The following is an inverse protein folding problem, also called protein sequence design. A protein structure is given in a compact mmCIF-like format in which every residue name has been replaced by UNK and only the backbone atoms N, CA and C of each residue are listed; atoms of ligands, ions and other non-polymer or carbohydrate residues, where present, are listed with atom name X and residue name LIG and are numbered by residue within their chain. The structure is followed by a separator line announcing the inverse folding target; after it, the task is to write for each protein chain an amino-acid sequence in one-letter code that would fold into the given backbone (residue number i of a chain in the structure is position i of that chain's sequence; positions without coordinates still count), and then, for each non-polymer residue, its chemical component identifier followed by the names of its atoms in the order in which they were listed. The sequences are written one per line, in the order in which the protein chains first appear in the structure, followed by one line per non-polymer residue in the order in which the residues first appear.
data_IF_527985796864
#
_entry.id   IF_527985796864
#
_cell.length_a   1.000
_cell.length_b   1.000
_cell.length_c   1.000
_cell.angle_alpha   90.00
_cell.angle_beta   90.00
_cell.angle_gamma   90.00
#
_symmetry.space_group_name_H-M   'P 1'
#
loop_
_entity.id
_entity.type
_entity.pdbx_description
1 polymer ?
#
# COMPACT_ATOMS: atom_id res chain seq x y z
N UNK A 1 20.04 -21.18 14.83
CA UNK A 1 18.62 -21.06 15.68
C UNK A 1 17.95 -19.72 14.75
N UNK A 2 17.27 -20.57 13.75
CA UNK A 2 16.67 -19.03 12.59
C UNK A 2 16.03 -18.35 13.46
N UNK A 3 16.11 -17.22 13.37
CA UNK A 3 15.22 -16.42 13.79
C UNK A 3 14.20 -16.01 12.72
N UNK A 4 12.75 -16.69 13.00
CA UNK A 4 11.93 -16.70 11.65
C UNK A 4 11.44 -15.42 11.57
N UNK A 5 11.01 -14.67 13.28
CA UNK A 5 11.10 -13.12 13.45
C UNK A 5 12.01 -12.78 13.79
N UNK A 6 12.10 -11.08 13.36
CA UNK A 6 12.80 -10.22 13.87
C UNK A 6 12.20 -8.77 13.63
N UNK A 7 11.01 -9.00 14.07
CA UNK A 7 10.19 -7.66 13.61
C UNK A 7 10.97 -6.79 14.51
N UNK A 8 11.06 -5.33 13.88
CA UNK A 8 11.32 -4.38 14.31
C UNK A 8 10.19 -3.53 15.26
N UNK A 9 10.06 -3.32 16.41
CA UNK A 9 8.93 -3.13 17.07
C UNK A 9 8.49 -1.72 17.01
N UNK A 10 8.71 -0.49 17.26
CA UNK A 10 8.90 0.44 16.42
C UNK A 10 7.93 1.03 15.17
N UNK A 11 8.92 -0.03 13.96
CA UNK A 11 8.39 -0.13 12.32
C UNK A 11 7.02 -0.53 12.60
N UNK A 12 6.71 -1.68 13.33
CA UNK A 12 5.59 -2.41 13.28
C UNK A 12 4.64 -1.57 14.04
N UNK A 13 4.79 -0.77 14.76
CA UNK A 13 3.80 0.16 15.49
C UNK A 13 3.54 1.25 14.39
N UNK A 14 4.54 1.56 14.03
CA UNK A 14 4.52 2.88 13.07
C UNK A 14 3.55 2.10 11.91
N UNK A 15 3.72 1.07 11.26
CA UNK A 15 2.91 0.99 10.21
C UNK A 15 1.63 0.89 10.60
N UNK A 16 1.08 -0.25 11.48
CA UNK A 16 -0.07 -0.46 12.35
C UNK A 16 -0.85 1.17 12.53
N UNK A 17 -0.72 2.04 12.90
CA UNK A 17 -0.69 3.21 13.42
C UNK A 17 -0.91 4.00 11.74
N UNK A 18 -0.25 3.79 10.90
CA UNK A 18 -0.47 4.38 10.09
C UNK A 18 -1.98 3.51 8.81
N UNK A 19 -1.88 2.42 8.79
CA UNK A 19 -2.95 1.78 8.42
C UNK A 19 -3.95 1.95 8.69
N UNK A 20 -3.92 1.89 10.39
CA UNK A 20 -5.40 3.05 10.77
C UNK A 20 -5.41 4.05 10.34
N UNK A 21 -4.53 4.75 10.24
CA UNK A 21 -5.10 6.12 9.90
C UNK A 21 -5.46 6.26 8.04
N UNK A 22 -4.87 5.61 7.09
CA UNK A 22 -5.14 5.52 6.00
C UNK A 22 -6.80 4.68 5.64
N UNK A 23 -7.14 3.62 7.09
CA UNK A 23 -8.45 3.75 6.95
C UNK A 23 -9.34 4.93 7.58
N UNK A 24 -8.98 5.56 8.25
CA UNK A 24 -9.66 6.16 8.85
C UNK A 24 -9.93 7.55 7.80
N UNK A 25 -8.90 7.73 7.24
CA UNK A 25 -8.94 9.01 6.49
C UNK A 25 -9.81 8.44 4.88
N UNK A 26 -9.17 6.90 4.52
CA UNK A 26 -10.12 6.52 2.96
C UNK A 26 -11.79 6.36 3.75
N UNK A 27 -12.16 6.17 4.60
CA UNK A 27 -13.64 5.96 4.98
C UNK A 27 -14.50 7.31 5.35
N UNK A 28 -13.42 8.73 5.95
CA UNK A 28 -14.04 10.33 6.44
C UNK A 28 -14.70 10.77 4.92
N UNK A 29 -14.12 10.25 3.70
CA UNK A 29 -14.36 10.75 2.31
C UNK A 29 -13.49 12.01 2.46
N UNK A 30 -12.29 12.35 3.02
CA UNK A 30 -11.57 13.89 3.04
C UNK A 30 -10.86 14.19 1.99
N UNK A 31 -10.12 12.98 1.67
CA UNK A 31 -9.65 13.27 0.11
C UNK A 31 -10.29 12.54 -1.01
N UNK A 32 -11.91 12.59 -1.40
CA UNK A 32 -12.45 12.80 -2.12
C UNK A 32 -12.83 13.54 -2.92
N UNK A 33 -11.86 14.16 -4.47
CA UNK A 33 -12.31 14.83 -5.44
C UNK A 33 -13.10 14.40 -6.36
N UNK A 34 -14.43 14.92 -6.23
CA UNK A 34 -15.46 14.04 -7.44
C UNK A 34 -16.00 12.97 -7.21
N UNK A 35 -15.85 12.46 -6.00
CA UNK A 35 -16.20 11.30 -5.74
C UNK A 35 -15.07 10.25 -6.25
N UNK A 36 -14.25 10.44 -6.47
CA UNK A 36 -12.84 9.92 -6.98
C UNK A 36 -11.90 10.12 -5.68
N UNK A 37 -11.03 8.53 -5.11
CA UNK A 37 -10.12 9.42 -3.36
C UNK A 37 -9.14 7.74 -4.25
N UNK A 38 -8.11 8.89 -3.60
CA UNK A 38 -6.68 7.27 -3.55
C UNK A 38 -6.82 6.31 -2.51
N UNK A 39 -6.43 5.14 -2.91
CA UNK A 39 -6.80 3.79 -2.35
C UNK A 39 -4.98 4.02 -0.85
N UNK A 40 -5.57 4.70 -0.10
CA UNK A 40 -4.46 4.96 1.06
C UNK A 40 -3.63 3.64 1.40
N UNK A 41 -5.03 2.41 1.95
CA UNK A 41 -4.54 1.83 2.43
C UNK A 41 -3.50 0.42 1.23
N UNK A 42 -4.06 0.28 0.36
CA UNK A 42 -3.11 0.02 -0.68
C UNK A 42 -1.61 0.68 -0.83
N UNK A 43 -1.52 1.82 -1.06
CA UNK A 43 -0.55 2.87 -1.04
C UNK A 43 0.69 2.62 0.45
N UNK A 44 -0.15 2.09 1.35
CA UNK A 44 0.67 1.76 2.84
C UNK A 44 0.94 0.31 2.89
N UNK A 45 0.14 -0.66 1.98
CA UNK A 45 0.39 -1.98 2.31
C UNK A 45 1.39 -2.51 1.28
N UNK A 46 1.34 -2.05 0.29
CA UNK A 46 2.61 -1.78 -0.90
C UNK A 46 4.20 -1.43 -0.17
N UNK A 47 3.89 -0.14 0.50
CA UNK A 47 4.97 0.47 1.51
C UNK A 47 5.95 -0.58 2.12
N UNK A 48 4.86 -1.22 2.94
CA UNK A 48 5.35 -2.64 3.59
C UNK A 48 6.38 -3.63 3.33
N UNK A 49 5.98 -3.80 1.66
CA UNK A 49 7.05 -4.93 0.94
C UNK A 49 8.27 -3.97 0.71
N UNK A 50 8.74 -3.20 1.19
CA UNK A 50 10.05 -2.15 1.22
C UNK A 50 10.58 -2.68 2.13
N UNK A 51 9.78 -2.25 3.69
CA UNK A 51 10.36 -2.79 5.03
C UNK A 51 10.35 -4.26 5.31
N UNK A 52 9.31 -4.99 4.79
CA UNK A 52 9.49 -6.02 5.57
C UNK A 52 10.92 -7.15 4.64
N UNK A 53 11.73 -8.24 5.44
CA UNK A 53 12.47 -8.44 5.52
C UNK A 53 12.77 -9.66 4.55
N UNK A 54 11.79 -10.18 5.17
CA UNK A 54 11.26 -11.38 4.74
C UNK A 54 9.67 -11.89 4.85
N UNK A 55 9.48 -12.62 4.05
CA UNK A 55 7.54 -13.30 3.69
C UNK A 55 7.01 -13.22 4.82
N UNK A 56 7.43 -13.83 5.89
CA UNK A 56 6.79 -14.47 6.93
C UNK A 56 6.47 -12.89 7.60
N UNK A 57 7.21 -12.20 8.08
CA UNK A 57 7.21 -10.62 8.93
C UNK A 57 6.15 -9.84 7.87
N UNK A 58 5.84 -9.91 6.24
CA UNK A 58 5.13 -9.59 5.24
C UNK A 58 3.27 -10.12 5.87
N UNK A 59 3.82 -11.20 5.87
CA UNK A 59 2.53 -12.19 6.45
C UNK A 59 1.80 -11.12 7.37
N UNK A 60 2.87 -11.16 8.70
CA UNK A 60 2.64 -10.49 9.74
C UNK A 60 1.79 -8.82 9.50
N UNK A 61 2.47 -8.04 8.94
CA UNK A 61 1.77 -7.29 8.85
C UNK A 61 0.46 -6.97 7.68
N UNK A 62 0.63 -7.90 7.30
CA UNK A 62 -1.00 -8.35 6.41
C UNK A 62 -2.08 -8.95 7.32
N UNK A 63 -1.71 -9.73 7.78
CA UNK A 63 -2.47 -10.32 9.22
C UNK A 63 -2.93 -8.64 9.79
N UNK A 64 -2.08 -8.05 10.25
CA UNK A 64 -2.23 -7.17 11.60
C UNK A 64 -3.22 -5.98 10.69
N UNK A 65 -2.80 -5.66 9.28
CA UNK A 65 -3.86 -4.58 8.87
C UNK A 65 -5.19 -5.17 9.08
N UNK A 66 -5.74 -6.49 8.24
CA UNK A 66 -6.92 -6.96 8.23
C UNK A 66 -7.53 -7.18 9.10
N UNK A 67 -7.04 -7.15 10.59
CA UNK A 67 -7.87 -6.95 11.65
C UNK A 67 -7.91 -5.37 12.13
N UNK A 68 -7.62 -4.55 11.66
CA UNK A 68 -7.74 -3.67 11.72
C UNK A 68 -8.88 -2.75 10.89
N UNK A 69 -8.51 -2.94 9.74
CA UNK A 69 -9.30 -2.88 8.68
C UNK A 69 -10.63 -3.68 8.46
N UNK A 70 -10.89 -4.70 9.06
CA UNK A 70 -12.19 -5.89 9.06
C UNK A 70 -13.24 -5.05 9.88
N UNK A 71 -13.12 -4.02 10.88
CA UNK A 71 -14.11 -3.69 11.20
C UNK A 71 -15.09 -3.04 10.10
N UNK A 72 -14.43 -3.09 8.91
CA UNK A 72 -15.07 -1.72 8.03
C UNK A 72 -15.81 -2.60 7.04
N UNK A 73 -17.46 -3.00 7.13
CA UNK A 73 -18.09 -4.14 6.12
C UNK A 73 -17.83 -3.64 4.84
N UNK A 74 -17.89 -2.59 4.02
CA UNK A 74 -17.02 -2.26 2.71
C UNK A 74 -15.84 -2.87 2.35
N UNK A 75 -15.33 -3.39 2.95
CA UNK A 75 -13.91 -3.51 2.41
C UNK A 75 -13.84 -5.28 2.55
N UNK A 76 -14.81 -5.77 2.78
CA UNK A 76 -14.80 -7.03 2.69
C UNK A 76 -13.91 -7.64 1.47
N UNK A 77 -14.13 -8.16 0.53
CA UNK A 77 -13.63 -8.50 -0.80
C UNK A 77 -12.83 -7.73 -1.30
N UNK A 78 -12.32 -5.85 -1.16
CA UNK A 78 -11.33 -5.39 -1.26
C UNK A 78 -10.26 -5.93 -0.46
N UNK A 79 -9.95 -6.42 0.69
CA UNK A 79 -9.15 -6.97 1.79
C UNK A 79 -8.49 -7.85 0.97
N UNK A 80 -9.28 -8.90 0.38
CA UNK A 80 -8.39 -10.14 -0.25
C UNK A 80 -7.78 -9.93 -1.55
N UNK A 81 -7.74 -8.85 -2.11
CA UNK A 81 -7.15 -8.40 -3.37
C UNK A 81 -6.12 -7.18 -2.60
N UNK A 82 -6.13 -6.33 -2.07
CA UNK A 82 -5.19 -5.95 -1.37
C UNK A 82 -4.29 -6.88 -0.81
N UNK A 83 -4.82 -7.72 -0.11
CA UNK A 83 -3.47 -9.23 0.37
C UNK A 83 -2.86 -9.51 -0.90
N UNK A 84 -3.73 -10.18 -1.95
CA UNK A 84 -2.82 -10.85 -3.03
C UNK A 84 -1.96 -9.78 -3.99
N UNK A 85 -2.50 -8.54 -4.31
CA UNK A 85 -1.51 -7.79 -4.75
C UNK A 85 -0.41 -6.70 -3.84
N UNK A 86 -0.59 -7.19 -2.49
CA UNK A 86 0.50 -6.63 -1.82
C UNK A 86 1.47 -8.22 -2.08
N UNK A 87 1.08 -9.45 -1.95
CA UNK A 87 1.93 -10.04 -1.94
C UNK A 87 2.90 -10.46 -3.20
N UNK A 88 1.94 -10.19 -4.56
CA UNK A 88 2.53 -9.96 -6.00
C UNK A 88 3.91 -8.44 -5.89
N UNK A 89 3.46 -7.68 -5.27
CA UNK A 89 4.50 -6.56 -5.22
C UNK A 89 5.39 -6.99 -4.15
N UNK A 90 5.06 -7.82 -3.44
CA UNK A 90 6.68 -8.17 -2.95
C UNK A 90 7.75 -8.93 -3.29
N UNK A 91 7.19 -9.81 -3.87
CA UNK A 91 8.28 -10.46 -4.88
C UNK A 91 8.19 -9.85 -6.27
N UNK A 92 8.08 -8.51 -6.54
CA UNK A 92 7.99 -8.08 -7.63
C UNK A 92 9.11 -7.17 -7.30
N UNK A 93 8.96 -6.39 -6.15
CA UNK A 93 10.20 -5.95 -5.76
C UNK A 93 11.61 -6.45 -5.30
N UNK A 94 11.78 -7.50 -5.39
CA UNK A 94 12.91 -8.05 -5.17
C UNK A 94 13.84 -8.03 -6.56
N UNK A 95 12.96 -7.98 -8.00
CA UNK A 95 13.72 -8.27 -9.25
C UNK A 95 13.56 -6.75 -9.85
N UNK A 96 13.21 -5.65 -9.10
CA UNK A 96 13.46 -4.59 -9.90
C UNK A 96 14.80 -3.91 -9.09
N UNK A 97 15.40 -3.17 -10.15
CA UNK A 97 16.88 -3.01 -9.75
C UNK A 97 16.76 -1.11 -10.04
N UNK A 98 15.96 -0.64 -10.32
CA UNK A 98 15.68 1.21 -9.90
C UNK A 98 15.68 1.08 -8.35
N UNK A 99 15.50 2.73 -7.96
CA UNK A 99 16.06 3.33 -6.89
C UNK A 99 14.51 2.83 -5.72
N UNK A 100 14.76 2.72 -4.57
CA UNK A 100 13.37 2.51 -3.85
C UNK A 100 12.35 3.36 -4.01
N UNK A 101 12.80 4.59 -3.73
CA UNK A 101 11.31 5.44 -4.41
C UNK A 101 10.60 5.20 -5.86
N UNK A 102 11.40 5.10 -7.00
CA UNK A 102 10.92 4.72 -8.21
C UNK A 102 10.26 3.36 -8.28
N UNK A 103 10.41 2.19 -7.62
CA UNK A 103 10.09 0.92 -7.44
C UNK A 103 8.67 1.31 -7.25
N UNK A 104 8.73 2.03 -5.68
CA UNK A 104 7.61 1.92 -4.64
C UNK A 104 6.70 2.92 -5.77
N UNK A 105 6.56 3.87 -6.69
CA UNK A 105 5.93 4.54 -7.45
C UNK A 105 5.46 3.55 -8.21
N UNK A 106 6.02 2.95 -9.35
CA UNK A 106 5.70 2.01 -10.03
C UNK A 106 4.98 0.91 -9.27
N UNK A 107 5.20 0.48 -8.69
CA UNK A 107 4.66 -0.76 -7.88
C UNK A 107 2.66 0.01 -7.28
N UNK A 108 3.06 1.22 -6.96
CA UNK A 108 1.40 1.49 -6.23
C UNK A 108 1.11 1.78 -7.95
N UNK A 109 1.51 1.98 -8.87
CA UNK A 109 0.93 2.59 -10.53
C UNK A 109 0.17 1.33 -10.49
N UNK A 110 1.11 0.23 -10.81
CA UNK A 110 0.41 -1.30 -11.50
C UNK A 110 -0.04 -2.17 -10.56
N UNK A 111 0.10 -1.74 -8.98
CA UNK A 111 -0.81 -2.61 -8.07
C UNK A 111 -2.14 -2.11 -7.96
N UNK A 112 -2.33 -0.88 -8.21
CA UNK A 112 -3.90 -0.03 -8.68
C UNK A 112 -4.45 -0.80 -9.48
N UNK A 113 -3.31 -0.82 -10.77
CA UNK A 113 -4.37 -1.42 -11.84
C UNK A 113 -4.75 -3.00 -12.02
N UNK A 114 -4.16 -3.63 -10.83
CA UNK A 114 -3.89 -4.44 -10.53
C UNK A 114 -5.20 -4.97 -9.66
N UNK A 115 -5.31 -4.08 -9.03
CA UNK A 115 -6.32 -4.01 -8.02
C UNK A 115 -7.65 -3.96 -8.26
N UNK A 116 -8.03 -2.90 -9.69
CA UNK A 116 -9.19 -2.94 -10.31
C UNK A 116 -9.16 -4.23 -11.19
N UNK A 117 -8.14 -4.97 -11.67
CA UNK A 117 -8.71 -5.98 -12.48
C UNK A 117 -8.89 -7.24 -11.61
N UNK A 118 -8.73 -6.95 -10.56
CA UNK A 118 -9.26 -8.19 -9.56
C UNK A 118 -10.08 -8.12 -9.03
N UNK A 119 -10.44 -6.85 -8.69
CA UNK A 119 -11.69 -6.49 -7.81
C UNK A 119 -13.34 -6.47 -9.14
N UNK A 120 -12.65 -5.53 -9.96
CA UNK A 120 -13.92 -4.93 -11.30
C UNK A 120 -13.18 -4.76 -12.50
N UNK A 121 -13.04 -5.78 -12.91
CA UNK A 121 -12.27 -5.87 -14.59
C UNK A 121 -12.98 -5.26 -15.07
N UNK A 122 -14.26 -4.72 -15.52
CA UNK A 122 -15.28 -4.31 -16.42
C UNK A 122 -15.31 -2.73 -15.75
N UNK A 123 -14.81 -2.44 -14.82
CA UNK A 123 -14.53 -0.47 -14.37
C UNK A 123 -13.40 -0.52 -15.44
N UNK A 124 -12.50 -1.05 -15.69
CA UNK A 124 -11.19 -0.66 -16.18
C UNK A 124 -11.16 -0.81 -17.91
N UNK A 125 -12.67 -1.16 -18.59
CA UNK A 125 -12.96 -1.13 -19.93
C UNK A 125 -14.23 -0.40 -19.91
N UNK A 126 -15.39 0.23 -19.39
CA UNK A 126 -16.26 1.06 -19.10
C UNK A 126 -15.86 2.60 -18.47
N UNK A 127 -14.59 2.84 -17.55
CA UNK A 127 -14.59 3.94 -17.34
C UNK A 127 -12.92 3.91 -17.36
N UNK A 128 -12.51 3.87 -18.27
CA UNK A 128 -10.59 3.92 -18.58
C UNK A 128 -9.91 5.38 -18.01
N UNK A 129 -11.03 6.46 -18.03
CA UNK A 129 -10.59 7.79 -17.52
C UNK A 129 -10.24 7.71 -16.56
N UNK A 130 -11.60 7.13 -15.59
CA UNK A 130 -11.87 7.27 -14.07
C UNK A 130 -10.89 6.44 -13.50
N UNK A 131 -10.43 5.16 -14.19
CA UNK A 131 -9.24 4.13 -13.63
C UNK A 131 -8.09 5.27 -13.65
N UNK A 132 -7.69 5.34 -14.78
CA UNK A 132 -6.33 6.47 -14.83
C UNK A 132 -6.34 7.57 -13.92
N UNK A 133 -6.83 8.50 -13.67
CA UNK A 133 -7.32 9.15 -12.63
C UNK A 133 -6.69 8.80 -11.33
N UNK A 134 -7.53 7.62 -11.16
CA UNK A 134 -7.10 7.17 -9.58
C UNK A 134 -5.99 6.17 -9.64
N UNK A 135 -5.52 5.53 -10.58
CA UNK A 135 -4.04 5.40 -10.86
C UNK A 135 -3.66 6.50 -10.57
N UNK A 136 -3.59 7.63 -10.94
CA UNK A 136 -2.75 8.46 -11.28
C UNK A 136 -2.91 9.49 -9.77
N UNK A 137 -3.39 9.70 -9.39
CA UNK A 137 -3.89 10.02 -7.63
C UNK A 137 -2.76 8.99 -6.60
N UNK A 138 -3.42 7.64 -7.07
CA UNK A 138 -2.51 6.49 -5.98
C UNK A 138 -0.69 6.99 -5.98
N UNK A 139 -0.44 6.86 -7.51
CA UNK A 139 1.11 7.29 -7.98
C UNK A 139 1.59 8.65 -7.28
N UNK A 140 0.58 9.42 -7.26
CA UNK A 140 0.92 10.99 -6.83
C UNK A 140 1.01 10.61 -5.07
N UNK A 141 0.28 10.35 -4.70
CA UNK A 141 -0.07 10.21 -3.20
C UNK A 141 1.51 9.46 -2.69
N UNK A 142 1.85 8.22 -3.49
CA UNK A 142 3.11 7.85 -3.43
C UNK A 142 4.29 7.96 -3.38
N UNK A 143 4.44 9.27 -4.77
CA UNK A 143 5.88 10.19 -4.52
C UNK A 143 5.71 11.00 -3.56
N UNK A 144 4.51 11.81 -2.91
CA UNK A 144 4.58 12.57 -1.96
C UNK A 144 4.78 11.78 -0.46
N UNK A 145 4.74 10.79 -0.14
CA UNK A 145 5.17 9.87 0.62
C UNK A 145 6.03 9.77 0.98
N UNK A 146 6.63 9.23 -0.44
CA UNK A 146 8.53 8.29 -1.24
C UNK A 146 9.09 9.97 -0.58
N UNK A 147 8.70 11.24 -0.72
CA UNK A 147 9.43 12.50 -0.43
C UNK A 147 9.38 12.73 1.14
N UNK A 148 8.56 12.52 1.51
CA UNK A 148 8.68 12.97 2.98
C UNK A 148 9.42 11.50 3.74
N UNK A 149 9.47 10.71 3.34
CA UNK A 149 10.38 8.94 3.83
C UNK A 149 11.27 9.72 3.32
N UNK A 150 11.89 9.86 2.32
CA UNK A 150 13.07 10.36 2.08
C UNK A 150 14.02 11.84 2.78
N UNK A 151 13.21 12.61 2.79
CA UNK A 151 13.62 13.85 3.53
C UNK A 151 13.75 13.83 4.75
N UNK A 152 12.67 12.75 5.73
CA UNK A 152 13.57 12.67 7.03
C UNK A 152 13.94 11.36 7.10
N UNK A 153 14.71 10.42 6.45
CA UNK A 153 15.48 9.76 6.63
C UNK A 153 16.92 10.27 6.36
N UNK A 154 16.77 11.20 5.44
CA UNK A 154 18.56 11.49 5.53
C UNK A 154 18.88 13.06 6.34
N UNK A 155 17.66 13.47 7.49
CA UNK A 155 17.67 14.14 7.97
C UNK A 155 17.94 13.59 9.62
N UNK A 156 17.59 12.24 9.83
CA UNK A 156 17.53 11.84 11.27
C UNK A 156 18.16 10.19 11.13
N UNK A 157 18.55 9.71 10.14
CA UNK A 157 19.86 8.95 10.03
C UNK A 157 18.50 7.74 10.38
N UNK A 158 17.36 7.90 9.61
CA UNK A 158 16.26 6.12 9.91
C UNK A 158 16.73 5.11 9.38
N UNK A 159 17.15 5.26 7.73
CA UNK A 159 18.19 3.80 6.95
C UNK A 159 19.87 3.77 7.32
#
# INVERSE_FOLDING_TARGET
MIKILNINILHFFSFLLAIFLAGFIQSSGFLLIKGLGPNISLIILLLATFFSPNFVELLFYLFSSFFILSWRPELSPELCVLAVVTILAYFASRFLSLSKTINFIILVATGSALFYLFLSPLFLFHFPLIAIKEIFLNSLFAAILAFFISFFSSRFHFF
#
